data_IF_773362155220
#
_entry.id   IF_773362155220
#
_cell.length_a   1.000
_cell.length_b   1.000
_cell.length_c   1.000
_cell.angle_alpha   90.00
_cell.angle_beta   90.00
_cell.angle_gamma   90.00
#
_symmetry.space_group_name_H-M   'P 1'
#
loop_
_entity.id
_entity.type
_entity.pdbx_description
1 polymer ?
#
# COMPACT_ATOMS: atom_id res chain seq x y z
N UNK A 1 12.69 -3.26 -17.27
CA UNK A 1 12.27 -4.58 -17.75
C UNK A 1 11.77 -5.37 -16.53
N UNK A 2 12.80 -5.96 -15.46
CA UNK A 2 12.64 -5.95 -14.54
C UNK A 2 11.56 -5.51 -13.13
N UNK A 3 12.39 -4.11 -13.61
CA UNK A 3 11.46 -3.06 -12.31
C UNK A 3 9.86 -3.09 -13.25
N UNK A 4 9.28 -2.90 -14.75
CA UNK A 4 8.26 -3.06 -15.04
C UNK A 4 7.96 -4.48 -14.49
N UNK A 5 8.01 -5.80 -14.66
CA UNK A 5 7.61 -6.45 -13.67
C UNK A 5 7.04 -6.83 -12.39
N UNK A 6 8.45 -6.06 -11.72
CA UNK A 6 7.98 -6.13 -10.40
C UNK A 6 6.81 -5.13 -9.92
N UNK A 7 6.91 -3.84 -10.69
CA UNK A 7 5.96 -2.76 -10.51
C UNK A 7 4.49 -3.38 -10.85
N UNK A 8 4.37 -4.32 -11.73
CA UNK A 8 2.82 -4.62 -12.09
C UNK A 8 2.27 -6.04 -11.16
N UNK A 9 3.11 -6.71 -11.03
CA UNK A 9 3.03 -7.52 -9.84
C UNK A 9 2.37 -6.87 -8.71
N UNK A 10 3.51 -5.65 -7.85
CA UNK A 10 3.08 -4.92 -6.54
C UNK A 10 1.94 -4.50 -6.91
N UNK A 11 1.34 -3.69 -8.10
CA UNK A 11 0.42 -2.83 -8.14
C UNK A 11 -0.93 -3.57 -8.15
N UNK A 12 -0.89 -4.78 -8.70
CA UNK A 12 -2.00 -5.83 -8.41
C UNK A 12 -2.29 -6.38 -7.04
N UNK A 13 -1.31 -6.18 -6.36
CA UNK A 13 -1.16 -6.46 -4.54
C UNK A 13 -1.63 -5.46 -4.08
N UNK A 14 -1.83 -4.25 -4.23
CA UNK A 14 -1.86 -2.94 -3.86
C UNK A 14 -3.71 -2.41 -4.25
N UNK A 15 -3.87 -3.15 -5.42
CA UNK A 15 -5.36 -2.80 -6.06
C UNK A 15 -6.64 -2.16 -5.32
N UNK A 16 -6.35 -3.26 -3.94
CA UNK A 16 -7.91 -3.25 -3.34
C UNK A 16 -7.22 -1.76 -2.27
N UNK A 17 -6.20 -0.95 -2.20
CA UNK A 17 -6.10 -0.19 -1.04
C UNK A 17 -5.97 1.07 -2.29
N UNK A 18 -6.31 1.19 -2.95
CA UNK A 18 -5.99 2.31 -4.03
C UNK A 18 -5.05 2.76 -3.93
N UNK A 19 -4.18 2.24 -3.81
CA UNK A 19 -2.00 2.72 -3.98
C UNK A 19 -1.41 2.31 -5.22
N UNK A 20 -0.95 3.21 -5.84
CA UNK A 20 -0.07 2.88 -6.66
C UNK A 20 1.14 2.20 -6.31
N UNK A 21 1.92 1.77 -6.91
CA UNK A 21 3.80 1.33 -6.40
C UNK A 21 4.13 2.31 -7.44
N UNK A 22 4.89 2.65 -7.07
CA UNK A 22 6.45 3.57 -7.88
C UNK A 22 7.83 3.24 -7.29
N UNK A 23 8.90 3.34 -8.45
CA UNK A 23 9.93 2.88 -7.68
C UNK A 23 10.83 4.28 -8.23
N UNK A 24 11.41 4.68 -7.32
CA UNK A 24 12.02 6.07 -6.83
C UNK A 24 13.49 5.95 -5.96
N UNK A 25 13.92 6.84 -6.43
CA UNK A 25 15.68 7.48 -5.41
C UNK A 25 15.48 7.96 -4.17
N UNK A 26 15.68 7.73 -3.52
CA UNK A 26 15.52 8.71 -1.88
C UNK A 26 16.30 8.02 -0.83
N UNK A 27 16.72 8.99 -0.12
CA UNK A 27 17.51 8.99 1.11
C UNK A 27 16.82 9.03 2.48
N UNK A 28 17.02 8.01 3.21
CA UNK A 28 18.02 7.63 3.72
C UNK A 28 18.25 5.51 2.84
N UNK A 29 19.19 5.33 2.50
CA UNK A 29 19.07 3.84 1.79
C UNK A 29 18.22 3.07 2.32
N UNK A 30 18.33 3.02 3.45
CA UNK A 30 17.56 1.70 4.38
C UNK A 30 16.33 1.95 4.59
N UNK A 31 15.66 3.21 4.00
CA UNK A 31 14.08 2.81 3.78
C UNK A 31 13.42 2.52 2.57
N UNK A 32 12.86 1.31 2.63
CA UNK A 32 12.54 0.79 1.90
C UNK A 32 11.52 1.45 1.24
N UNK A 33 10.55 2.06 1.80
CA UNK A 33 9.04 2.08 1.03
C UNK A 33 8.19 3.17 1.37
N UNK A 34 8.07 4.79 0.58
CA UNK A 34 7.27 5.78 1.50
C UNK A 34 5.94 6.18 0.82
N UNK A 35 5.33 6.22 1.73
CA UNK A 35 3.95 6.27 1.43
C UNK A 35 3.79 7.69 1.52
N UNK A 36 2.91 8.22 0.10
CA UNK A 36 2.77 9.87 -0.14
C UNK A 36 1.06 9.53 -0.85
N UNK A 37 0.26 10.78 0.19
CA UNK A 37 -0.91 10.83 -0.35
C UNK A 37 -1.52 12.27 -0.93
N UNK A 38 -2.48 12.93 -1.25
CA UNK A 38 -2.54 13.51 -1.60
C UNK A 38 -3.96 13.69 0.30
N UNK A 39 -3.98 15.45 -0.11
CA UNK A 39 -4.96 15.61 0.93
C UNK A 39 -6.04 15.00 1.16
N UNK A 40 -6.71 15.21 -0.15
CA UNK A 40 -8.13 14.55 -0.43
C UNK A 40 -8.20 13.00 0.01
N UNK A 41 -7.01 12.76 -0.30
CA UNK A 41 -7.34 11.19 0.04
C UNK A 41 -6.74 10.99 2.15
N UNK A 42 -6.23 11.70 2.62
CA UNK A 42 -5.74 11.58 3.59
C UNK A 42 -7.34 12.17 4.71
N UNK A 43 -7.81 12.87 4.03
CA UNK A 43 -9.32 13.44 4.58
C UNK A 43 -10.33 11.82 4.50
N UNK A 44 -10.31 11.41 3.47
CA UNK A 44 -11.11 9.95 2.91
C UNK A 44 -10.55 8.91 4.03
N UNK A 45 -9.23 8.81 4.38
CA UNK A 45 -8.86 7.74 4.89
C UNK A 45 -9.43 8.01 6.57
N UNK A 46 -9.31 9.69 6.76
CA UNK A 46 -9.76 9.70 8.61
C UNK A 46 -11.30 9.17 8.50
N UNK A 47 -12.10 9.86 6.71
CA UNK A 47 -12.89 9.58 7.31
C UNK A 47 -13.65 7.92 7.79
N UNK A 48 -12.98 6.90 6.86
CA UNK A 48 -12.80 5.59 7.00
C UNK A 48 -12.52 5.23 8.33
N UNK A 49 -11.62 5.16 9.13
CA UNK A 49 -11.49 4.76 10.50
C UNK A 49 -12.30 5.72 11.06
N UNK A 50 -12.89 6.71 10.87
CA UNK A 50 -14.47 6.72 11.63
C UNK A 50 -15.52 6.26 11.30
N UNK A 51 -15.79 5.76 9.71
CA UNK A 51 -16.89 4.86 9.73
C UNK A 51 -16.46 3.33 9.65
N UNK A 52 -15.44 2.77 10.17
CA UNK A 52 -15.30 1.28 11.02
C UNK A 52 -15.50 1.60 12.14
N UNK A 53 -16.23 3.22 13.07
CA UNK A 53 -16.72 3.20 14.52
C UNK A 53 -17.64 3.66 14.11
N UNK A 54 -18.73 3.71 13.32
CA UNK A 54 -19.86 4.82 13.26
C UNK A 54 -20.99 4.14 12.25
N UNK A 55 -21.76 4.76 11.74
CA UNK A 55 -22.99 4.10 11.12
C UNK A 55 -23.35 4.20 9.76
N UNK A 56 -23.85 3.90 9.40
CA UNK A 56 -24.74 3.47 7.98
C UNK A 56 -24.73 5.44 7.01
N UNK A 57 -24.96 6.30 7.50
CA UNK A 57 -25.03 7.93 6.81
C UNK A 57 -23.61 8.06 6.55
N UNK A 58 -23.26 8.18 7.40
CA UNK A 58 -21.62 8.44 6.84
C UNK A 58 -20.81 7.79 5.95
N UNK A 59 -21.10 6.54 5.68
CA UNK A 59 -21.21 5.40 4.66
C UNK A 59 -21.27 6.02 3.15
N UNK A 60 -22.55 6.21 3.24
CA UNK A 60 -23.10 6.65 1.72
C UNK A 60 -22.80 7.95 1.60
N UNK A 61 -22.26 8.54 2.48
CA UNK A 61 -21.30 10.26 2.06
C UNK A 61 -20.17 9.63 1.23
N UNK A 62 -19.81 8.80 2.29
CA UNK A 62 -18.28 8.37 1.75
C UNK A 62 -18.01 7.96 0.36
N UNK A 63 -19.28 6.89 0.03
CA UNK A 63 -18.91 6.34 -0.93
C UNK A 63 -19.33 7.31 -2.51
N UNK A 64 -20.15 7.97 -1.85
CA UNK A 64 -20.52 9.62 -3.25
C UNK A 64 -19.02 9.65 -3.44
N UNK A 65 -18.53 10.23 -2.52
CA UNK A 65 -17.21 10.98 -2.31
C UNK A 65 -15.88 9.67 -3.21
N UNK A 66 -16.05 8.98 -3.16
CA UNK A 66 -14.86 8.32 -3.62
C UNK A 66 -15.47 8.00 -4.87
N UNK A 67 -16.21 7.65 -4.83
CA UNK A 67 -16.99 7.36 -6.82
C UNK A 67 -16.55 8.94 -7.19
N UNK A 68 -16.67 9.60 -6.86
CA UNK A 68 -16.72 11.14 -7.87
C UNK A 68 -14.82 11.15 -8.19
N UNK A 69 -14.25 10.31 -7.31
CA UNK A 69 -12.38 10.04 -7.58
C UNK A 69 -12.01 8.80 -7.75
N UNK A 70 -13.54 7.78 -8.75
CA UNK A 70 -13.09 6.58 -8.90
C UNK A 70 -12.19 7.01 -10.12
N UNK A 71 -11.12 5.85 -10.59
CA UNK A 71 -10.17 5.75 -11.23
C UNK A 71 -8.81 6.58 -11.31
N UNK A 72 -8.92 7.46 -10.52
CA UNK A 72 -7.65 8.23 -10.15
C UNK A 72 -6.90 7.41 -8.48
N UNK A 73 -5.70 7.08 -9.09
CA UNK A 73 -4.77 6.47 -8.00
C UNK A 73 -4.27 7.98 -7.18
N UNK A 74 -4.60 8.03 -5.97
CA UNK A 74 -4.67 9.47 -5.26
C UNK A 74 -3.15 9.07 -4.20
N UNK A 75 -3.15 7.76 -3.89
CA UNK A 75 -2.07 7.33 -2.84
C UNK A 75 -1.15 6.61 -3.93
N UNK A 76 0.35 6.73 -3.21
CA UNK A 76 1.55 6.25 -3.38
C UNK A 76 2.31 5.71 -2.99
N UNK A 77 2.69 4.59 -3.34
CA UNK A 77 4.20 3.79 -2.58
C UNK A 77 5.15 3.80 -3.48
N UNK A 78 5.95 4.79 -2.76
CA UNK A 78 7.22 5.00 -3.65
C UNK A 78 8.69 3.90 -2.82
N UNK A 79 9.14 3.09 -4.04
CA UNK A 79 9.46 2.48 -3.27
C UNK A 79 11.36 2.32 -3.37
N UNK A 80 12.04 2.25 -2.67
CA UNK A 80 13.28 3.19 -2.81
C UNK A 80 14.63 1.98 -3.60
N UNK A 81 14.56 2.50 -4.52
CA UNK A 81 15.33 1.63 -5.86
C UNK A 81 17.27 1.09 -4.93
N UNK A 82 17.31 2.31 -3.94
CA UNK A 82 18.59 1.85 -3.70
C UNK A 82 18.78 0.93 -2.47
N UNK A 83 17.72 0.78 -1.63
CA UNK A 83 17.52 0.34 -0.52
C UNK A 83 17.83 -1.44 -1.28
N UNK A 84 18.55 -1.95 -0.33
CA UNK A 84 18.70 -3.80 -0.28
C UNK A 84 17.62 -4.42 -0.81
N UNK A 85 16.77 -4.74 0.06
CA UNK A 85 15.50 -5.23 0.31
C UNK A 85 14.90 -4.96 -1.53
N UNK A 86 14.23 -4.09 -1.73
CA UNK A 86 13.67 -3.53 -3.02
C UNK A 86 14.94 -4.23 -4.09
N UNK A 87 16.20 -3.75 -4.33
CA UNK A 87 17.04 -4.43 -5.63
C UNK A 87 16.64 -6.41 -5.34
N UNK A 88 16.23 -7.11 -4.24
CA UNK A 88 16.29 -8.48 -4.00
C UNK A 88 15.37 -8.39 -4.47
N UNK A 89 13.83 -7.58 -4.45
CA UNK A 89 12.66 -7.83 -5.29
C UNK A 89 13.06 -7.88 -6.87
N UNK A 90 13.61 -6.87 -6.97
CA UNK A 90 13.80 -6.78 -8.63
C UNK A 90 13.59 -8.29 -9.65
N UNK A 91 14.87 -8.85 -8.60
CA UNK A 91 15.31 -10.49 -9.32
C UNK A 91 14.19 -11.25 -8.57
N UNK A 92 13.04 -11.22 -8.22
CA UNK A 92 12.01 -12.36 -7.68
C UNK A 92 11.11 -12.37 -9.12
N UNK A 93 11.10 -13.56 -8.94
CA UNK A 93 9.94 -14.16 -10.26
C UNK A 93 8.74 -14.61 -9.67
N UNK A 94 8.48 -15.12 -8.62
CA UNK A 94 7.17 -15.13 -7.79
C UNK A 94 6.47 -14.09 -7.96
N UNK A 95 5.30 -13.66 -8.83
CA UNK A 95 4.29 -12.60 -8.74
C UNK A 95 3.92 -12.49 -7.38
N UNK A 96 3.30 -13.94 -6.55
CA UNK A 96 2.87 -14.16 -5.46
C UNK A 96 3.32 -13.79 -4.27
N UNK A 97 4.86 -13.92 -4.42
CA UNK A 97 5.49 -12.70 -3.38
C UNK A 97 6.12 -11.83 -3.61
N UNK A 98 5.71 -11.16 -4.47
CA UNK A 98 5.87 -9.72 -4.86
C UNK A 98 4.31 -8.72 -4.21
N UNK A 99 2.95 -9.52 -4.97
CA UNK A 99 2.15 -9.39 -4.11
C UNK A 99 2.40 -8.94 -3.08
N UNK A 100 2.21 -10.19 -2.02
CA UNK A 100 2.71 -10.53 -0.69
C UNK A 100 3.84 -9.28 -0.37
N UNK A 101 4.63 -8.99 -0.91
CA UNK A 101 6.12 -7.63 -0.53
C UNK A 101 5.02 -6.48 -0.46
N UNK A 102 4.64 -6.09 -1.25
CA UNK A 102 3.48 -5.02 -2.41
C UNK A 102 2.72 -4.79 -0.66
N UNK A 103 1.99 -5.29 0.11
CA UNK A 103 1.28 -5.76 0.86
C UNK A 103 1.83 -4.93 2.64
N UNK A 104 2.74 -6.09 2.48
CA UNK A 104 4.01 -5.49 3.80
C UNK A 104 4.38 -4.12 3.71
N UNK A 105 4.98 -4.00 2.51
CA UNK A 105 4.94 -3.02 2.57
C UNK A 105 4.83 -1.07 2.70
N UNK A 106 3.76 -1.56 2.31
CA UNK A 106 2.53 -0.43 1.87
C UNK A 106 1.97 -0.24 3.72
N UNK A 107 1.59 -1.63 4.48
CA UNK A 107 1.28 -1.39 6.06
C UNK A 107 2.34 -0.51 6.73
N UNK A 108 3.74 -1.02 6.58
CA UNK A 108 5.27 -0.56 7.67
C UNK A 108 5.07 0.75 7.03
N UNK A 109 5.00 1.29 5.55
CA UNK A 109 4.97 2.76 5.38
C UNK A 109 4.24 3.51 5.81
N UNK A 110 2.66 3.25 5.61
CA UNK A 110 1.90 4.08 6.39
C UNK A 110 2.31 4.11 8.04
N UNK A 111 2.73 2.89 8.94
CA UNK A 111 3.11 2.99 10.10
C UNK A 111 3.90 4.05 10.45
N UNK A 112 4.95 3.71 9.48
CA UNK A 112 6.95 4.84 9.30
C UNK A 112 5.82 6.18 9.50
N UNK A 113 5.17 6.42 8.63
CA UNK A 113 4.70 7.80 8.35
C UNK A 113 3.69 8.22 9.06
N UNK A 114 3.40 7.74 10.34
CA UNK A 114 2.62 8.46 11.30
C UNK A 114 0.99 8.09 10.76
N UNK A 115 0.91 7.59 9.88
CA UNK A 115 -0.47 7.53 9.45
C UNK A 115 -0.85 6.44 10.31
N UNK A 116 -2.73 6.64 10.25
CA UNK A 116 -3.42 5.72 10.90
C UNK A 116 -3.65 4.21 10.46
N UNK A 117 -3.62 2.91 11.19
CA UNK A 117 -3.48 2.17 10.70
C UNK A 117 -5.02 1.65 10.96
N UNK A 118 -5.41 1.08 9.54
CA UNK A 118 -7.33 0.56 9.97
C UNK A 118 -6.94 -0.79 10.57
N UNK A 119 -8.27 -1.22 10.96
CA UNK A 119 -8.23 -2.72 10.60
C UNK A 119 -8.23 -3.74 9.61
N UNK A 120 -8.49 -3.49 8.13
CA UNK A 120 -8.33 -3.99 7.02
C UNK A 120 -6.86 -3.92 7.06
N UNK A 121 -5.72 -2.80 7.16
CA UNK A 121 -4.52 -3.22 7.17
C UNK A 121 -3.94 -3.92 7.98
N UNK A 122 -4.48 -4.47 9.38
CA UNK A 122 -3.63 -4.86 10.40
C UNK A 122 -4.60 -6.52 10.25
N UNK A 123 -5.03 -6.43 9.45
CA UNK A 123 -5.81 -8.00 9.03
C UNK A 123 -5.03 -8.16 7.94
N UNK A 124 -4.46 -7.93 7.08
CA UNK A 124 -3.82 -7.74 5.52
C UNK A 124 -2.50 -7.80 6.07
N UNK A 125 -1.92 -7.52 7.56
CA UNK A 125 -0.70 -7.54 7.44
C UNK A 125 -0.31 -9.12 7.92
N UNK A 126 -1.33 -9.70 8.91
CA UNK A 126 -0.96 -10.56 9.79
C UNK A 126 -1.22 -11.97 8.42
N UNK A 127 -2.01 -11.65 7.36
CA UNK A 127 -3.01 -12.75 6.52
C UNK A 127 -1.50 -13.14 5.39
N UNK A 128 -0.51 -11.67 5.55
CA UNK A 128 0.84 -11.52 4.37
C UNK A 128 1.51 -12.52 5.41
N UNK A 129 2.14 -12.31 6.26
CA UNK A 129 3.07 -12.84 7.03
C UNK A 129 2.68 -14.22 7.32
N UNK A 130 1.10 -14.76 8.07
CA UNK A 130 1.18 -15.77 7.24
C UNK A 130 1.54 -17.10 6.44
N UNK A 131 1.02 -15.77 5.37
CA UNK A 131 1.28 -16.45 3.89
C UNK A 131 3.15 -16.57 3.54
N UNK A 132 3.75 -15.64 3.94
CA UNK A 132 5.30 -15.74 3.87
C UNK A 132 5.77 -17.16 4.85
N UNK A 133 5.47 -17.29 5.92
CA UNK A 133 6.02 -18.23 6.69
C UNK A 133 5.66 -19.67 6.52
N UNK A 134 4.13 -19.91 5.53
CA UNK A 134 4.18 -20.87 5.18
C UNK A 134 4.43 -21.30 3.92
N UNK A 135 5.35 -20.06 3.00
CA UNK A 135 5.87 -20.35 2.29
C UNK A 135 7.06 -20.75 1.74
N UNK A 136 8.02 -20.60 3.34
CA UNK A 136 9.46 -20.76 3.84
C UNK A 136 9.42 -21.98 4.97
#
# INVERSE_FOLDING_TARGET
REAQRMLAAMNEGLKEFDCRVDLRSFQPADLPALYSISDDVRFLRQVQGAKESSSGVFSVALSSLLSGNSGKALARLYLNYHNPLVQRLLSVQEDGLLRSMAKVLYVQALAAGGHSLHNKELRTLSKELLYLVDSY
#
